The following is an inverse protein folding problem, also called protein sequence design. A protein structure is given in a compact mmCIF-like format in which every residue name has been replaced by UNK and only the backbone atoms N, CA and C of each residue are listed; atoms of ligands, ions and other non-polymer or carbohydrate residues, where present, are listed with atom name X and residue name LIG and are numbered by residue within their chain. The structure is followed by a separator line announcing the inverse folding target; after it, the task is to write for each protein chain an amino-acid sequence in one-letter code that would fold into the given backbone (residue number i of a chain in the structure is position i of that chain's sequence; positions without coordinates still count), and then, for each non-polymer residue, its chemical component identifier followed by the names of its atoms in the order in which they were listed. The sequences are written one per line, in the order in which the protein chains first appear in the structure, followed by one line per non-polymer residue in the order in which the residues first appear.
data_IF_308559626464
#
_entry.id   IF_308559626464
#
_cell.length_a   1.000
_cell.length_b   1.000
_cell.length_c   1.000
_cell.angle_alpha   90.00
_cell.angle_beta   90.00
_cell.angle_gamma   90.00
#
_symmetry.space_group_name_H-M   'P 1'
#
loop_
_entity.id
_entity.type
_entity.pdbx_description
1 polymer ?
#
# COMPACT_ATOMS: atom_id res chain seq x y z
N UNK A 1 -2.71 -13.15 -16.72
CA UNK A 1 -2.11 -11.66 -16.34
C UNK A 1 -2.59 -11.99 -14.37
N UNK A 2 -1.74 -12.06 -13.89
CA UNK A 2 -1.98 -11.39 -11.96
C UNK A 2 -2.91 -10.53 -12.26
N UNK A 3 -3.96 -11.49 -11.26
CA UNK A 3 -4.91 -10.05 -11.21
C UNK A 3 -4.26 -9.40 -9.93
N UNK A 4 -4.61 -8.51 -9.86
CA UNK A 4 -4.47 -7.21 -8.32
C UNK A 4 -4.57 -8.17 -7.09
N UNK A 5 -5.46 -8.77 -6.81
CA UNK A 5 -6.01 -9.48 -5.63
C UNK A 5 -4.47 -10.52 -5.24
N UNK A 6 -3.86 -10.98 -6.48
CA UNK A 6 -2.98 -11.70 -6.36
C UNK A 6 -1.51 -11.17 -5.96
N UNK A 7 -1.47 -9.88 -6.61
CA UNK A 7 -0.18 -9.00 -6.17
C UNK A 7 -0.10 -8.28 -4.65
N UNK A 8 -1.42 -8.03 -4.16
CA UNK A 8 -1.80 -7.74 -3.05
C UNK A 8 -1.55 -8.80 -1.54
N UNK A 9 -2.09 -9.54 -2.16
CA UNK A 9 -2.14 -10.80 -1.26
C UNK A 9 -0.30 -11.28 -0.88
N UNK A 10 0.24 -11.41 -2.22
CA UNK A 10 1.90 -11.24 -2.04
C UNK A 10 2.73 -10.34 -1.28
N UNK A 11 2.11 -9.35 -1.49
CA UNK A 11 2.51 -7.94 -0.05
C UNK A 11 2.29 -7.86 0.75
N UNK A 12 1.19 -8.46 0.93
CA UNK A 12 1.20 -8.64 2.32
C UNK A 12 1.24 -9.63 3.18
N UNK A 13 1.90 -11.37 2.49
CA UNK A 13 2.62 -12.40 3.45
C UNK A 13 3.77 -11.34 3.55
N UNK A 14 4.58 -11.06 2.26
CA UNK A 14 5.71 -10.06 2.31
C UNK A 14 6.06 -9.61 3.17
N UNK A 15 5.28 -8.42 4.10
CA UNK A 15 4.64 -7.98 4.97
C UNK A 15 5.05 -8.19 6.01
N UNK A 16 4.45 -9.41 6.46
CA UNK A 16 4.49 -10.32 7.44
C UNK A 16 5.87 -10.94 7.88
N UNK A 17 6.54 -11.54 6.42
CA UNK A 17 7.97 -12.01 6.65
C UNK A 17 9.32 -10.84 6.59
N UNK A 18 8.79 -9.29 6.72
CA UNK A 18 9.22 -8.26 6.78
C UNK A 18 10.20 -8.00 5.77
N UNK A 19 9.78 -8.64 4.80
CA UNK A 19 9.87 -8.03 4.00
C UNK A 19 9.66 -7.12 2.76
N UNK A 20 9.89 -5.90 3.19
CA UNK A 20 9.33 -4.79 2.81
C UNK A 20 9.46 -4.29 1.57
N UNK A 21 10.92 -4.60 0.92
CA UNK A 21 11.24 -4.09 0.05
C UNK A 21 10.35 -4.67 -1.36
N UNK A 22 10.55 -5.84 -1.61
CA UNK A 22 9.88 -6.90 -1.94
C UNK A 22 8.33 -6.85 -1.99
N UNK A 23 7.36 -6.77 -0.74
CA UNK A 23 6.15 -6.16 -0.78
C UNK A 23 6.30 -4.76 -1.42
N UNK A 24 6.89 -3.48 -1.28
CA UNK A 24 6.35 -2.30 -1.92
C UNK A 24 6.50 -2.70 -3.58
N UNK A 25 7.46 -3.61 -4.50
CA UNK A 25 7.59 -3.81 -5.89
C UNK A 25 6.50 -4.45 -6.06
N UNK A 26 5.39 -5.60 -5.12
CA UNK A 26 4.48 -5.95 -5.29
C UNK A 26 2.99 -4.69 -5.55
N UNK A 27 2.90 -4.25 -4.54
CA UNK A 27 2.05 -3.33 -4.16
C UNK A 27 2.06 -1.81 -5.35
N UNK A 28 3.62 -1.75 -6.22
CA UNK A 28 3.30 -0.74 -6.94
C UNK A 28 3.22 -1.39 -8.28
N UNK A 29 3.10 -2.78 -8.69
CA UNK A 29 2.54 -3.18 -9.41
C UNK A 29 1.21 -3.29 -9.34
N UNK A 30 0.43 -3.73 -8.64
CA UNK A 30 -0.87 -3.16 -8.01
C UNK A 30 -1.24 -1.87 -8.22
N UNK A 31 -0.70 -0.70 -8.09
CA UNK A 31 -1.16 0.42 -7.98
C UNK A 31 -1.28 0.72 -9.66
N UNK A 32 -0.32 0.16 -10.47
CA UNK A 32 -0.11 -0.10 -12.17
C UNK A 32 -1.67 -0.44 -12.97
N UNK A 33 -2.19 -1.54 -12.09
CA UNK A 33 -3.51 -1.86 -12.61
C UNK A 33 -4.50 -1.08 -12.23
N UNK A 34 -4.55 -0.80 -11.09
CA UNK A 34 -5.57 0.18 -9.91
C UNK A 34 -4.77 0.90 -9.37
N UNK A 35 -4.56 2.53 -9.87
CA UNK A 35 -4.11 3.44 -8.91
C UNK A 35 -5.44 4.31 -8.53
N UNK A 36 -6.39 3.66 -8.45
CA UNK A 36 -7.47 4.12 -7.02
C UNK A 36 -7.89 2.87 -6.35
N UNK A 37 -6.91 2.36 -5.35
CA UNK A 37 -7.90 1.22 -4.89
C UNK A 37 -7.01 1.89 -2.99
N UNK A 38 -7.54 2.45 -2.29
CA UNK A 38 -7.06 3.22 -1.24
C UNK A 38 -6.50 1.92 -0.37
N UNK A 39 -6.93 0.48 -0.46
CA UNK A 39 -5.98 -0.31 0.29
C UNK A 39 -4.52 -0.65 -0.03
N UNK A 40 -4.38 -0.62 -1.22
CA UNK A 40 -2.83 -1.05 -2.10
C UNK A 40 -2.06 0.10 -1.65
N UNK A 41 -2.83 1.33 -1.51
CA UNK A 41 -1.79 2.81 -0.74
C UNK A 41 -1.79 2.52 0.28
N UNK A 42 -2.79 2.42 1.51
CA UNK A 42 -2.27 1.81 2.91
C UNK A 42 -1.26 0.92 3.01
N UNK A 43 -1.43 -0.25 2.40
CA UNK A 43 -0.40 -1.16 2.18
C UNK A 43 1.00 -0.82 2.22
N UNK A 44 1.13 0.02 0.83
CA UNK A 44 2.31 0.25 0.58
C UNK A 44 3.13 1.28 1.42
N UNK A 45 2.25 2.24 2.38
CA UNK A 45 2.25 3.10 3.22
C UNK A 45 3.23 2.46 4.42
N UNK A 46 1.90 1.33 4.88
CA UNK A 46 2.73 0.17 5.91
C UNK A 46 4.15 -0.30 5.71
N UNK A 47 4.31 -0.46 4.61
CA UNK A 47 5.63 -0.84 4.09
C UNK A 47 6.70 -0.14 4.02
N UNK A 48 6.46 1.24 3.78
CA UNK A 48 7.24 2.28 3.52
C UNK A 48 7.56 2.65 5.08
N UNK A 49 6.33 2.77 6.29
CA UNK A 49 6.63 2.75 7.15
C UNK A 49 7.61 2.08 8.05
N UNK A 50 7.67 0.51 7.71
CA UNK A 50 8.55 -0.48 8.37
C UNK A 50 10.02 -0.07 7.74
N UNK A 51 10.20 0.51 6.66
CA UNK A 51 11.53 0.44 6.21
C UNK A 51 12.04 1.83 6.87
N UNK A 52 11.39 2.85 7.73
CA UNK A 52 11.93 4.11 8.27
C UNK A 52 11.60 5.10 7.00
N UNK A 53 10.68 4.87 6.11
CA UNK A 53 10.62 5.71 5.02
C UNK A 53 9.47 6.80 5.11
N UNK A 54 9.04 7.67 6.69
CA UNK A 54 8.12 8.07 6.93
C UNK A 54 7.47 8.88 5.86
N UNK A 55 8.21 10.01 4.83
CA UNK A 55 7.74 10.63 4.68
C UNK A 55 7.16 10.20 3.34
N UNK A 56 7.61 9.62 2.56
CA UNK A 56 6.48 8.52 1.73
C UNK A 56 5.70 7.45 2.19
N UNK A 57 5.46 7.22 3.01
CA UNK A 57 4.23 6.42 3.95
C UNK A 57 3.24 7.46 3.96
N UNK A 58 3.17 8.60 4.66
CA UNK A 58 2.64 9.53 4.64
C UNK A 58 1.95 9.99 3.62
N UNK A 59 2.88 10.63 2.25
CA UNK A 59 2.09 10.63 0.82
C UNK A 59 1.60 9.23 1.00
N UNK A 60 1.74 8.00 0.79
CA UNK A 60 0.60 6.94 0.58
C UNK A 60 -0.76 7.54 1.19
N UNK A 61 -0.18 7.07 2.80
CA UNK A 61 -2.08 7.30 3.55
C UNK A 61 -2.80 8.64 2.87
N UNK A 62 -2.00 10.20 2.86
CA UNK A 62 -2.42 10.85 2.21
C UNK A 62 -3.17 10.67 1.18
N UNK A 63 -2.70 9.75 -0.19
CA UNK A 63 -3.22 9.57 -1.39
C UNK A 63 -4.65 8.50 -1.09
N UNK A 64 -4.33 7.32 -0.23
CA UNK A 64 -5.11 6.78 0.46
C UNK A 64 -6.73 7.22 0.58
N UNK A 65 -6.00 8.04 1.57
CA UNK A 65 -7.70 9.36 2.27
C UNK A 65 -8.00 10.45 0.85
N UNK A 66 -7.28 10.48 0.04
CA UNK A 66 -8.04 11.30 -1.43
C UNK A 66 -9.25 10.48 -1.57
N UNK A 67 -8.62 9.61 -1.73
CA UNK A 67 -9.64 8.09 -2.95
C UNK A 67 -10.63 7.58 -1.74
N UNK A 68 -10.34 7.45 -0.93
CA UNK A 68 -11.38 7.27 0.37
C UNK A 68 -11.39 8.11 1.54
N UNK A 69 -11.86 8.93 1.62
CA UNK A 69 -12.17 9.47 2.46
C UNK A 69 -12.66 9.50 4.30
N UNK A 70 -13.47 8.25 3.83
CA UNK A 70 -14.16 7.23 5.08
C UNK A 70 -13.30 6.93 6.22
N UNK A 71 -11.92 6.73 5.80
CA UNK A 71 -11.17 6.36 7.08
C UNK A 71 -10.80 8.10 7.64
N UNK A 72 -11.41 9.20 7.69
CA UNK A 72 -11.25 10.40 8.16
C UNK A 72 -12.29 9.74 9.07
N UNK A 73 -11.68 9.42 10.55
CA UNK A 73 -13.14 9.73 11.67
C UNK A 73 -13.13 11.02 12.05
N UNK A 74 -14.14 11.45 11.47
CA UNK A 74 -14.62 12.78 11.88
C UNK A 74 -14.42 12.77 13.87
N UNK A 75 -14.03 13.89 13.75
CA UNK A 75 -14.17 14.39 15.21
C UNK A 75 -16.18 14.60 15.83
#
# INVERSE_FOLDING_TARGET
MPEISDLVKKGKILLVERNFEDALAYFEQALLLNQNDPDIWNQKGAALRSLGRYDEALECFNKSLEIDPTDKHSS
#
